data_IF_132137447134
#
_entry.id   IF_132137447134
#
_cell.length_a   1.000
_cell.length_b   1.000
_cell.length_c   1.000
_cell.angle_alpha   90.00
_cell.angle_beta   90.00
_cell.angle_gamma   90.00
#
_symmetry.space_group_name_H-M   'P 1'
#
loop_
_entity.id
_entity.type
_entity.pdbx_description
1 polymer ?
#
# COMPACT_ATOMS: atom_id res chain seq x y z
N UNK A 1 -4.35 13.11 5.94
CA UNK A 1 -5.00 12.51 7.58
C UNK A 1 -6.61 13.09 8.42
N UNK A 2 -7.22 12.30 8.07
CA UNK A 2 -8.28 13.12 9.12
C UNK A 2 -7.96 12.52 10.38
N UNK A 3 -8.81 13.37 11.65
CA UNK A 3 -8.48 12.91 12.92
C UNK A 3 -8.61 11.19 13.66
N UNK A 4 -9.85 10.77 12.64
CA UNK A 4 -10.46 9.26 13.23
C UNK A 4 -9.62 8.35 12.25
N UNK A 5 -8.58 8.36 11.71
CA UNK A 5 -7.69 7.44 10.55
C UNK A 5 -6.47 6.92 11.54
N UNK A 6 -6.48 5.68 11.74
CA UNK A 6 -5.54 4.83 12.16
C UNK A 6 -4.15 5.22 11.72
N UNK A 7 -2.91 5.70 12.49
CA UNK A 7 -1.86 5.62 12.06
C UNK A 7 -1.26 4.59 11.90
N UNK A 8 0.00 4.73 10.39
CA UNK A 8 0.69 3.85 10.02
C UNK A 8 1.08 2.43 11.30
N UNK A 9 1.44 2.86 11.93
CA UNK A 9 2.30 2.36 13.36
C UNK A 9 1.01 1.62 14.02
N UNK A 10 0.01 2.21 14.12
CA UNK A 10 -0.98 1.28 14.61
C UNK A 10 -1.85 0.37 13.54
N UNK A 11 -1.75 0.03 12.64
CA UNK A 11 -2.11 -0.85 11.47
C UNK A 11 -1.08 -1.77 11.70
N UNK A 12 0.32 -1.57 11.25
CA UNK A 12 1.27 -2.51 11.29
C UNK A 12 1.33 -3.18 12.71
N UNK A 13 1.16 -2.61 13.55
CA UNK A 13 1.07 -3.69 15.30
C UNK A 13 -0.10 -4.12 14.86
N UNK A 14 -1.23 -3.48 14.21
CA UNK A 14 -2.77 -4.47 14.48
C UNK A 14 -2.03 -6.01 13.20
N UNK A 15 -1.21 -5.90 12.24
CA UNK A 15 -0.79 -6.66 10.69
C UNK A 15 -0.35 -7.79 11.41
N UNK A 16 0.66 -7.40 12.55
CA UNK A 16 1.90 -8.33 12.89
C UNK A 16 1.34 -8.73 14.02
N UNK A 17 0.58 -8.51 14.80
CA UNK A 17 -0.59 -9.23 15.76
C UNK A 17 -1.12 -10.32 15.19
N UNK A 18 -1.82 -10.27 14.00
CA UNK A 18 -2.68 -10.86 13.27
C UNK A 18 -1.86 -12.24 12.24
N UNK A 19 -0.43 -11.83 12.59
CA UNK A 19 0.60 -12.72 11.76
C UNK A 19 0.85 -12.48 10.32
N UNK A 20 0.23 -11.26 9.95
CA UNK A 20 0.71 -10.26 8.78
C UNK A 20 2.18 -9.96 8.34
N UNK A 21 2.54 -9.84 7.53
CA UNK A 21 3.31 -8.46 6.93
C UNK A 21 2.49 -7.43 6.49
N UNK A 22 3.44 -6.18 6.95
CA UNK A 22 3.44 -4.83 6.52
C UNK A 22 4.12 -4.02 6.05
N UNK A 23 3.75 -3.29 5.48
CA UNK A 23 4.67 -2.49 4.48
C UNK A 23 4.43 -1.31 4.28
N UNK A 24 4.45 -0.44 4.68
CA UNK A 24 3.95 0.94 4.50
C UNK A 24 5.05 2.03 3.51
N UNK A 25 4.05 2.29 1.99
CA UNK A 25 4.35 2.92 1.20
C UNK A 25 3.44 4.08 1.16
N UNK A 26 3.98 5.03 1.74
CA UNK A 26 2.87 6.35 1.33
C UNK A 26 3.30 7.00 -0.15
N UNK A 27 2.21 7.76 -0.96
CA UNK A 27 2.46 8.19 -2.15
C UNK A 27 0.94 9.13 -1.99
N UNK A 28 1.30 10.70 -2.55
CA UNK A 28 0.81 11.45 -3.05
C UNK A 28 -0.83 11.39 -3.59
N UNK A 29 -1.78 11.87 -3.39
CA UNK A 29 -3.43 11.85 -3.72
C UNK A 29 -3.56 12.33 -5.23
N UNK A 30 -2.39 13.04 -5.83
CA UNK A 30 -2.83 13.85 -7.11
C UNK A 30 -1.68 12.80 -8.14
N UNK A 31 -1.05 12.24 -7.95
CA UNK A 31 0.20 11.90 -8.59
C UNK A 31 1.12 11.07 -8.01
N UNK A 32 1.77 9.66 -8.76
CA UNK A 32 2.59 8.74 -8.02
C UNK A 32 3.56 8.26 -9.31
N UNK A 33 4.91 8.38 -8.77
CA UNK A 33 6.08 8.71 -9.62
C UNK A 33 6.25 7.35 -10.00
N UNK A 34 6.92 6.80 -11.67
CA UNK A 34 7.29 5.92 -11.94
C UNK A 34 7.99 4.79 -10.87
N UNK A 35 8.77 5.58 -10.02
CA UNK A 35 9.94 5.09 -8.81
C UNK A 35 9.04 4.59 -8.06
N UNK A 36 7.69 5.26 -7.36
CA UNK A 36 6.75 4.66 -6.69
C UNK A 36 6.37 3.32 -7.34
N UNK A 37 5.43 3.56 -8.56
CA UNK A 37 4.58 2.31 -9.39
C UNK A 37 5.90 1.37 -9.41
N UNK A 38 7.17 1.34 -9.90
CA UNK A 38 8.21 0.15 -9.81
C UNK A 38 8.27 -0.61 -8.58
N UNK A 39 8.27 0.35 -7.14
CA UNK A 39 8.53 0.17 -5.80
C UNK A 39 7.52 -1.13 -5.54
N UNK A 40 6.68 -0.64 -5.99
CA UNK A 40 4.95 -1.30 -5.18
C UNK A 40 5.24 -2.39 -6.43
N UNK A 41 5.65 -2.32 -7.75
CA UNK A 41 5.40 -4.12 -8.53
C UNK A 41 6.54 -4.44 -7.81
N UNK A 42 7.46 -4.34 -7.40
CA UNK A 42 8.61 -5.12 -6.48
C UNK A 42 8.18 -5.92 -5.40
N UNK A 43 7.27 -4.91 -4.42
CA UNK A 43 6.90 -5.11 -3.33
C UNK A 43 5.62 -6.69 -3.72
N UNK A 44 5.17 -5.81 -5.13
CA UNK A 44 3.32 -7.21 -5.11
C UNK A 44 4.54 -8.74 -5.38
N UNK A 45 5.50 -8.17 -6.10
CA UNK A 45 6.20 -9.82 -6.32
C UNK A 45 7.23 -11.05 -5.50
N UNK A 46 7.10 -9.69 -4.37
CA UNK A 46 8.23 -10.16 -3.05
C UNK A 46 7.47 -10.67 -1.72
N UNK A 47 6.33 -10.00 -1.50
CA UNK A 47 5.33 -10.45 -0.74
C UNK A 47 4.38 -11.74 -1.13
N UNK A 48 4.52 -12.26 0.37
CA UNK A 48 3.31 -13.64 0.39
C UNK A 48 2.06 -13.45 -0.05
N UNK A 49 1.10 -14.46 -0.81
CA UNK A 49 0.52 -13.88 -1.32
C UNK A 49 -0.87 -14.39 -0.80
N UNK A 50 -1.77 -14.26 0.04
CA UNK A 50 -2.58 -13.31 -1.50
C UNK A 50 -2.23 -11.68 -0.51
N UNK A 51 -2.25 -10.71 -1.12
CA UNK A 51 -2.08 -9.00 -0.53
C UNK A 51 -3.12 -8.43 -0.94
N UNK A 52 -3.24 -7.77 0.47
CA UNK A 52 -4.12 -6.79 0.58
C UNK A 52 -3.82 -5.20 0.26
N UNK A 53 -4.23 -4.20 -0.55
CA UNK A 53 -3.46 -2.52 -0.71
C UNK A 53 -4.40 -1.99 -0.38
N UNK A 54 -4.23 -1.33 0.34
CA UNK A 54 -5.44 -0.27 0.66
C UNK A 54 -4.87 1.11 0.88
N UNK A 55 -6.22 2.09 0.96
CA UNK A 55 -5.56 3.97 1.00
C UNK A 55 -7.13 3.85 1.97
N UNK A 56 -7.17 5.65 1.65
CA UNK A 56 -8.94 6.02 2.32
C UNK A 56 -9.58 5.57 1.52
N UNK A 57 -9.72 5.65 0.05
CA UNK A 57 -10.96 5.21 -0.32
C UNK A 57 -10.88 4.37 -1.16
N UNK A 58 -9.31 3.28 -1.49
CA UNK A 58 -9.54 2.07 -2.47
C UNK A 58 -9.01 3.19 -3.85
N UNK A 59 -8.97 4.41 -4.44
CA UNK A 59 -8.96 5.09 -5.65
C UNK A 59 -7.49 5.09 -5.86
N UNK A 60 -6.26 4.86 -4.88
CA UNK A 60 -4.96 4.92 -4.55
C UNK A 60 -4.86 3.79 -5.26
N UNK A 61 -4.79 2.72 -3.95
CA UNK A 61 -4.20 1.22 -4.50
C UNK A 61 -4.45 0.90 -5.93
N UNK A 62 -6.08 0.83 -6.15
CA UNK A 62 -6.51 0.51 -7.57
C UNK A 62 -5.45 1.18 -8.63
N UNK A 63 -5.27 2.48 -7.89
CA UNK A 63 -4.32 3.16 -9.49
C UNK A 63 -3.03 2.46 -9.47
N UNK A 64 -2.37 2.44 -8.30
CA UNK A 64 -1.04 2.10 -7.97
C UNK A 64 -0.69 0.10 -8.45
N UNK A 65 -2.11 -0.30 -8.39
CA UNK A 65 -2.21 -1.62 -8.55
C UNK A 65 -2.40 -2.02 -10.10
N UNK A 66 -3.24 -1.43 -11.24
CA UNK A 66 -3.25 -0.83 -12.52
C UNK A 66 -2.07 -0.45 -13.47
N UNK A 67 -1.03 0.56 -12.62
CA UNK A 67 -0.28 1.27 -12.62
C UNK A 67 1.04 -0.22 -12.90
N UNK A 68 1.25 -0.10 -11.96
CA UNK A 68 2.19 -1.30 -11.78
C UNK A 68 2.25 -2.98 -12.57
N UNK A 69 0.35 -3.13 -12.74
CA UNK A 69 0.39 -4.40 -13.77
C UNK A 69 0.48 -3.89 -15.54
N UNK A 70 0.91 -2.94 -15.60
CA UNK A 70 1.57 -2.48 -16.90
C UNK A 70 2.80 -1.93 -17.10
N UNK A 71 3.69 -1.97 -15.54
CA UNK A 71 5.38 -1.91 -16.09
C UNK A 71 5.55 -3.46 -16.89
#
# INVERSE_FOLDING_TARGET
HGPDQPTSAAIEAAAQAAGLQYVHQPVASGYQSPEEIAEFARLLQALPHPVLVFCRSGARSTRMFMAAQAL
#
